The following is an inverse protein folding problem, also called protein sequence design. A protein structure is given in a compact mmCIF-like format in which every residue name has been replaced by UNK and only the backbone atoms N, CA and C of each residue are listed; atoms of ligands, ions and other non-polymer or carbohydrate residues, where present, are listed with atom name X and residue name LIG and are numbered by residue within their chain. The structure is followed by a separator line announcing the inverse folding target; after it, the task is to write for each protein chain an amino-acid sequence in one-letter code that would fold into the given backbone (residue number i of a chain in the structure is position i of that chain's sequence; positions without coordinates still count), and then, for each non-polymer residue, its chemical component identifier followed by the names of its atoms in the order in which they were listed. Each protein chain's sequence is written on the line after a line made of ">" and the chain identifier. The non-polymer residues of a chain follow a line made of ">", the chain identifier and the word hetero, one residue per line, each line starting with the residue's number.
data_IF_885100143800
#
_entry.id   IF_885100143800
#
_cell.length_a   1.000
_cell.length_b   1.000
_cell.length_c   1.000
_cell.angle_alpha   90.00
_cell.angle_beta   90.00
_cell.angle_gamma   90.00
#
_symmetry.space_group_name_H-M   'P 1'
#
loop_
_entity.id
_entity.type
_entity.pdbx_description
1 polymer ?
#
# COMPACT_ATOMS: atom_id res chain seq x y z
N UNK A 1 48.66 -24.68 -13.68
CA UNK A 1 47.60 -24.22 -12.90
C UNK A 1 46.91 -23.18 -12.42
N UNK A 2 45.38 -23.87 -13.13
CA UNK A 2 44.16 -23.18 -12.97
C UNK A 2 44.18 -23.09 -11.73
N UNK A 3 43.70 -21.66 -10.92
CA UNK A 3 43.44 -22.23 -8.98
C UNK A 3 42.09 -21.97 -9.36
N UNK A 4 41.16 -23.19 -8.65
CA UNK A 4 39.86 -23.07 -8.33
C UNK A 4 39.86 -22.14 -7.29
N UNK A 5 38.96 -21.03 -7.50
CA UNK A 5 38.34 -20.29 -6.81
C UNK A 5 36.99 -20.30 -7.13
N UNK A 6 35.38 -20.15 -5.90
CA UNK A 6 34.40 -19.84 -6.25
C UNK A 6 33.47 -21.31 -5.84
N UNK A 7 33.65 -21.39 -4.90
CA UNK A 7 32.02 -21.52 -4.17
C UNK A 7 32.12 -21.56 -2.44
N UNK A 8 31.95 -20.32 -1.77
CA UNK A 8 32.43 -20.69 -0.11
C UNK A 8 31.53 -19.06 -0.12
N UNK A 9 30.83 -18.38 -0.79
CA UNK A 9 29.68 -17.28 -0.81
C UNK A 9 28.78 -17.23 0.28
N UNK A 10 28.32 -18.65 0.27
CA UNK A 10 26.66 -18.39 1.64
C UNK A 10 27.07 -18.77 2.58
N UNK A 11 28.29 -19.74 3.19
CA UNK A 11 28.30 -19.63 4.38
C UNK A 11 28.94 -18.53 5.20
N UNK A 12 29.88 -17.85 4.68
CA UNK A 12 30.44 -16.62 5.04
C UNK A 12 29.37 -15.64 5.34
N UNK A 13 28.71 -15.00 4.36
CA UNK A 13 27.27 -14.44 4.83
C UNK A 13 26.46 -14.83 6.03
N UNK A 14 26.25 -15.76 5.89
CA UNK A 14 25.36 -16.52 7.29
C UNK A 14 26.30 -16.22 8.59
N UNK A 15 27.22 -16.64 8.60
CA UNK A 15 28.08 -16.26 9.87
C UNK A 15 28.09 -14.71 9.62
N UNK A 16 28.08 -13.26 9.21
CA UNK A 16 28.22 -12.39 9.48
C UNK A 16 26.87 -12.05 9.80
N UNK A 17 25.73 -12.82 8.80
CA UNK A 17 24.74 -12.15 9.87
C UNK A 17 24.53 -12.55 11.36
N UNK A 18 24.71 -13.64 12.02
CA UNK A 18 24.91 -14.24 12.85
C UNK A 18 25.46 -13.47 14.24
N UNK A 19 26.90 -13.12 13.10
CA UNK A 19 27.69 -12.48 14.60
C UNK A 19 27.04 -10.61 14.41
N UNK A 20 26.42 -10.38 13.44
CA UNK A 20 25.89 -8.73 13.35
C UNK A 20 24.71 -9.03 14.72
N UNK A 21 23.74 -10.00 14.53
CA UNK A 21 22.79 -9.95 15.48
C UNK A 21 23.16 -10.66 16.74
N UNK A 22 24.14 -11.30 17.49
CA UNK A 22 24.78 -11.21 18.08
C UNK A 22 25.12 -10.01 19.25
N UNK A 23 26.20 -9.72 18.30
CA UNK A 23 26.74 -7.83 18.20
C UNK A 23 25.48 -7.04 18.66
N UNK A 24 24.60 -6.95 17.67
CA UNK A 24 23.16 -5.76 18.01
C UNK A 24 22.54 -6.75 19.58
N UNK A 25 22.66 -7.90 19.63
CA UNK A 25 22.11 -8.56 20.91
C UNK A 25 23.04 -8.52 22.06
N UNK A 26 24.14 -8.45 22.02
CA UNK A 26 24.84 -8.24 23.23
C UNK A 26 24.68 -6.73 23.82
N UNK A 27 24.65 -6.00 22.45
CA UNK A 27 24.89 -4.37 22.41
C UNK A 27 23.22 -3.36 23.55
N UNK A 28 22.18 -4.62 22.61
CA UNK A 28 20.98 -3.70 23.25
C UNK A 28 21.28 -4.83 24.90
N UNK A 29 21.21 -5.55 25.56
CA UNK A 29 21.06 -6.25 26.66
C UNK A 29 21.77 -5.77 27.52
N UNK A 30 22.74 -5.36 27.13
CA UNK A 30 24.09 -4.24 27.95
C UNK A 30 23.55 -3.26 28.04
N UNK A 31 23.37 -2.83 27.33
CA UNK A 31 22.90 -1.06 27.47
C UNK A 31 21.71 -0.95 28.34
N UNK A 32 20.33 -1.77 27.85
CA UNK A 32 19.06 -1.73 28.41
C UNK A 32 19.70 -2.09 29.93
N UNK A 33 20.30 -3.66 30.10
CA UNK A 33 20.42 -3.66 31.73
C UNK A 33 21.01 -2.45 32.51
N UNK A 34 22.13 -1.84 31.64
CA UNK A 34 23.02 -0.03 32.58
C UNK A 34 22.11 0.25 32.76
N UNK A 35 21.08 0.51 31.29
CA UNK A 35 20.06 2.03 31.88
C UNK A 35 19.15 1.80 32.89
N UNK A 36 18.94 0.68 33.42
CA UNK A 36 17.85 0.26 34.13
C UNK A 36 18.14 0.29 35.69
N UNK A 37 19.75 0.08 35.18
CA UNK A 37 20.73 -0.28 36.70
C UNK A 37 20.98 1.27 37.34
N UNK A 38 20.78 2.02 36.07
CA UNK A 38 21.72 3.76 36.56
C UNK A 38 20.01 4.43 36.65
N UNK A 39 19.21 3.79 36.66
CA UNK A 39 17.81 4.79 37.01
C UNK A 39 17.64 5.01 38.17
N UNK A 40 17.41 6.88 38.59
CA UNK A 40 16.72 7.30 39.46
C UNK A 40 14.86 6.86 39.76
N UNK A 41 14.52 6.94 40.44
CA UNK A 41 12.95 7.26 41.36
C UNK A 41 12.03 7.87 40.27
N UNK A 42 12.56 8.64 39.99
CA UNK A 42 12.31 9.76 39.12
C UNK A 42 12.13 9.07 37.66
N UNK A 43 13.13 8.56 37.17
CA UNK A 43 12.60 8.34 35.42
C UNK A 43 11.58 7.11 35.63
N UNK A 44 11.48 6.16 36.45
CA UNK A 44 10.92 5.45 36.54
C UNK A 44 9.46 5.36 36.92
N UNK A 45 9.35 6.52 37.53
CA UNK A 45 7.72 7.37 37.45
C UNK A 45 7.26 7.90 36.11
N UNK A 46 8.28 8.49 35.37
CA UNK A 46 8.48 8.76 34.05
C UNK A 46 7.98 8.24 33.01
N UNK A 47 8.75 7.07 33.08
CA UNK A 47 8.13 5.57 32.27
C UNK A 47 6.64 4.88 32.76
N UNK A 48 6.36 5.02 33.72
CA UNK A 48 4.91 4.21 34.07
C UNK A 48 4.21 5.22 33.23
N UNK A 49 4.35 6.77 33.48
CA UNK A 49 3.45 7.56 33.10
C UNK A 49 3.16 7.66 31.78
N UNK A 50 4.51 7.18 30.79
CA UNK A 50 4.63 7.10 29.16
C UNK A 50 3.69 6.06 29.06
N UNK A 51 4.25 4.32 29.55
CA UNK A 51 3.82 3.39 29.17
C UNK A 51 2.04 3.38 29.34
N UNK A 52 1.63 3.98 30.79
CA UNK A 52 0.43 3.98 31.01
C UNK A 52 -0.63 5.10 30.10
N UNK A 53 0.16 5.94 30.06
CA UNK A 53 -0.60 7.23 28.53
C UNK A 53 -0.45 6.41 27.89
N UNK A 54 0.41 5.48 27.00
CA UNK A 54 0.32 4.51 25.85
C UNK A 54 -1.09 3.92 26.15
N UNK A 55 -1.00 3.29 27.08
CA UNK A 55 -1.91 2.34 27.64
C UNK A 55 -3.33 2.97 27.21
N UNK A 56 -3.64 3.80 27.77
CA UNK A 56 -5.00 4.90 27.83
C UNK A 56 -4.86 5.41 25.75
N UNK A 57 -4.00 5.50 25.90
CA UNK A 57 -4.21 6.13 24.05
C UNK A 57 -4.27 5.70 23.11
N UNK A 58 -3.98 4.15 22.98
CA UNK A 58 -3.74 2.91 22.47
C UNK A 58 -5.57 2.80 21.87
N UNK A 59 -6.96 2.39 22.95
CA UNK A 59 -8.11 2.18 22.58
C UNK A 59 -8.66 3.40 21.71
N UNK A 60 -8.00 4.54 21.77
CA UNK A 60 -8.94 5.62 21.28
C UNK A 60 -8.52 5.78 19.85
N UNK A 61 -7.10 5.18 19.61
CA UNK A 61 -5.84 5.31 18.28
C UNK A 61 -7.13 4.08 17.31
N UNK A 62 -7.19 3.18 17.93
CA UNK A 62 -7.84 1.86 17.36
C UNK A 62 -9.24 2.45 16.59
N UNK A 63 -10.03 2.99 17.80
CA UNK A 63 -11.38 3.46 17.80
C UNK A 63 -11.38 4.77 16.29
N UNK A 64 -10.15 5.57 16.36
CA UNK A 64 -10.19 6.48 14.98
C UNK A 64 -9.10 5.41 14.02
N UNK A 65 -8.79 4.66 14.01
CA UNK A 65 -8.18 3.61 13.03
C UNK A 65 -9.56 3.32 12.10
N UNK A 66 -10.61 2.23 13.06
CA UNK A 66 -11.66 1.70 12.25
C UNK A 66 -13.00 2.63 11.84
N UNK A 67 -12.67 3.78 12.44
CA UNK A 67 -13.63 4.59 11.93
C UNK A 67 -12.98 4.83 10.41
N UNK A 68 -12.22 5.34 10.74
CA UNK A 68 -11.56 5.97 9.15
C UNK A 68 -11.52 4.74 8.45
N UNK A 69 -11.16 3.51 8.77
CA UNK A 69 -11.65 2.29 7.69
C UNK A 69 -12.76 2.03 7.15
N UNK A 70 -13.80 2.45 8.13
CA UNK A 70 -15.27 1.71 7.66
C UNK A 70 -15.78 3.17 6.91
N UNK A 71 -15.16 4.53 7.00
CA UNK A 71 -15.59 6.05 6.20
C UNK A 71 -14.39 5.29 4.53
N UNK A 72 -13.71 4.56 4.54
CA UNK A 72 -13.00 4.61 3.23
C UNK A 72 -14.07 3.28 2.30
N UNK A 73 -14.23 2.10 3.33
CA UNK A 73 -15.14 1.20 2.63
C UNK A 73 -16.43 1.50 2.29
N UNK A 74 -17.40 2.81 3.05
CA UNK A 74 -18.21 3.08 2.55
C UNK A 74 -18.25 3.62 1.28
N UNK A 75 -17.28 4.98 0.89
CA UNK A 75 -16.94 5.17 0.18
C UNK A 75 -16.76 4.53 -1.22
N UNK A 76 -15.78 3.48 -0.90
CA UNK A 76 -15.43 2.49 -2.04
C UNK A 76 -16.95 1.68 -2.43
N UNK A 77 -17.49 2.02 -1.45
CA UNK A 77 -18.90 1.13 -1.33
C UNK A 77 -20.54 1.82 -2.24
N UNK A 78 -19.63 3.04 -2.04
CA UNK A 78 -21.39 4.34 -2.47
C UNK A 78 -21.05 3.73 -3.96
N UNK A 79 -21.70 3.23 -4.96
CA UNK A 79 -21.68 2.77 -6.52
C UNK A 79 -21.73 4.53 -6.27
N UNK A 80 -20.88 5.20 -7.50
CA UNK A 80 -20.67 6.34 -8.59
C UNK A 80 -22.54 6.20 -9.46
N UNK A 81 -22.77 7.10 -9.17
CA UNK A 81 -24.50 7.00 -10.25
C UNK A 81 -24.53 6.54 -11.59
N UNK A 82 -22.42 6.70 -11.84
CA UNK A 82 -22.29 5.97 -13.54
C UNK A 82 -22.55 5.47 -13.67
N UNK A 83 -22.24 4.26 -12.50
CA UNK A 83 -21.90 2.59 -12.82
C UNK A 83 -22.65 1.66 -13.43
N UNK A 84 -24.22 1.76 -13.24
CA UNK A 84 -25.07 1.40 -13.63
C UNK A 84 -25.33 0.74 -14.32
N UNK A 85 -23.99 0.66 -15.61
CA UNK A 85 -24.61 0.26 -16.87
C UNK A 85 -23.42 -0.83 -16.70
N UNK A 86 -22.66 -1.38 -15.78
CA UNK A 86 -21.72 -2.46 -15.86
C UNK A 86 -21.06 -3.29 -14.42
N UNK A 87 -22.37 -2.70 -13.63
CA UNK A 87 -21.47 -2.95 -11.77
C UNK A 87 -22.10 -4.88 -11.82
N UNK A 88 -21.40 -5.37 -12.43
CA UNK A 88 -21.10 -6.95 -11.16
C UNK A 88 -22.15 -7.23 -10.65
N UNK A 89 -22.50 -8.55 -10.64
CA UNK A 89 -24.08 -9.04 -9.25
C UNK A 89 -23.24 -8.55 -8.29
N UNK A 90 -24.40 -8.15 -7.31
CA UNK A 90 -24.20 -7.82 -5.78
C UNK A 90 -24.13 -8.97 -4.52
N UNK A 91 -22.65 -9.38 -4.78
CA UNK A 91 -22.14 -10.55 -4.18
C UNK A 91 -22.67 -10.29 -2.18
N UNK A 92 -23.56 -11.44 -2.21
CA UNK A 92 -24.18 -12.04 -1.20
C UNK A 92 -22.79 -12.90 -0.34
N UNK A 93 -23.38 -12.66 1.44
CA UNK A 93 -22.27 -13.30 1.71
C UNK A 93 -22.64 -14.88 1.54
N UNK A 94 -23.37 -15.26 1.18
CA UNK A 94 -24.08 -16.73 1.25
C UNK A 94 -22.92 -17.01 -0.39
N UNK A 95 -22.89 -16.64 -1.13
CA UNK A 95 -21.83 -16.85 -2.46
C UNK A 95 -20.27 -16.93 -2.15
N UNK A 96 -19.92 -16.54 -0.94
CA UNK A 96 -18.28 -16.55 -0.15
C UNK A 96 -18.10 -17.63 -0.06
N UNK A 97 -19.28 -18.68 0.20
CA UNK A 97 -19.39 -20.36 0.98
C UNK A 97 -19.17 -20.95 0.23
N UNK A 98 -18.38 -21.02 -0.80
CA UNK A 98 -17.89 -22.11 -1.87
C UNK A 98 -18.89 -22.84 -2.82
N UNK A 99 -20.09 -22.35 -2.83
CA UNK A 99 -21.19 -22.88 -3.47
C UNK A 99 -21.70 -22.38 -4.72
N UNK A 100 -20.91 -23.17 -5.86
CA UNK A 100 -20.58 -23.34 -7.13
C UNK A 100 -21.71 -22.14 -8.24
N UNK A 101 -21.87 -20.69 -7.50
CA UNK A 101 -22.18 -19.22 -8.39
C UNK A 101 -21.12 -18.42 -8.37
N UNK A 102 -20.12 -18.84 -8.25
CA UNK A 102 -18.99 -17.59 -8.21
C UNK A 102 -19.76 -16.83 -9.42
N UNK A 103 -19.88 -16.05 -9.53
CA UNK A 103 -19.73 -14.43 -10.69
C UNK A 103 -18.27 -14.52 -11.36
N UNK A 104 -18.44 -14.63 -12.31
CA UNK A 104 -16.96 -14.03 -13.49
C UNK A 104 -16.85 -12.89 -13.32
N UNK A 105 -15.79 -12.41 -12.90
CA UNK A 105 -15.22 -11.45 -12.70
C UNK A 105 -15.14 -10.84 -13.70
N UNK A 106 -15.50 -10.50 -15.12
CA UNK A 106 -14.91 -9.77 -16.57
C UNK A 106 -14.29 -8.55 -15.40
N UNK A 107 -13.18 -8.70 -15.92
CA UNK A 107 -12.39 -7.60 -15.45
C UNK A 107 -12.41 -7.08 -17.17
N UNK A 108 -12.95 -5.14 -17.30
CA UNK A 108 -13.33 -4.98 -18.43
C UNK A 108 -11.90 -3.84 -19.19
N UNK A 109 -11.86 -5.01 -19.96
CA UNK A 109 -10.16 -4.94 -20.62
C UNK A 109 -9.66 -6.52 -20.93
N UNK A 110 -9.90 -7.64 -20.66
CA UNK A 110 -9.29 -9.15 -20.74
C UNK A 110 -10.47 -9.80 -21.58
N UNK A 111 -10.27 -10.10 -22.57
CA UNK A 111 -11.16 -10.80 -23.09
C UNK A 111 -10.83 -12.22 -22.82
N UNK A 112 -11.95 -12.66 -21.95
CA UNK A 112 -12.24 -14.00 -21.34
C UNK A 112 -12.14 -15.24 -21.99
N UNK A 113 -11.29 -15.67 -23.31
CA UNK A 113 -11.58 -16.44 -24.42
C UNK A 113 -10.12 -16.85 -24.59
N UNK A 114 -9.09 -17.31 -23.30
CA UNK A 114 -7.91 -18.07 -23.08
C UNK A 114 -8.07 -18.95 -22.05
N UNK A 115 -8.35 -20.10 -22.33
CA UNK A 115 -8.24 -21.51 -22.04
C UNK A 115 -7.28 -21.87 -21.30
N UNK A 116 -6.61 -20.82 -20.47
CA UNK A 116 -5.69 -21.62 -20.04
C UNK A 116 -5.77 -21.25 -18.18
N UNK A 117 -5.87 -22.90 -17.48
CA UNK A 117 -6.19 -23.16 -16.28
C UNK A 117 -4.93 -22.64 -15.49
N UNK A 118 -4.95 -21.84 -14.23
CA UNK A 118 -4.81 -22.11 -12.77
C UNK A 118 -3.51 -21.87 -12.41
N UNK A 119 -2.45 -20.45 -13.38
CA UNK A 119 -1.03 -20.22 -12.25
C UNK A 119 -1.02 -18.68 -12.92
N UNK A 120 -1.14 -18.32 -11.83
CA UNK A 120 -0.31 -17.20 -11.47
C UNK A 120 -1.11 -15.56 -11.51
N UNK A 121 -2.24 -15.12 -11.86
CA UNK A 121 -3.02 -14.11 -11.60
C UNK A 121 -2.87 -12.97 -10.62
N UNK A 122 -2.31 -13.03 -9.83
CA UNK A 122 -1.90 -11.82 -8.86
C UNK A 122 -0.74 -10.88 -9.52
N UNK A 123 -0.19 -11.74 -10.40
CA UNK A 123 0.52 -10.24 -10.98
C UNK A 123 -0.02 -9.88 -12.19
N UNK A 124 -0.90 -10.45 -12.76
CA UNK A 124 -1.34 -9.93 -13.97
C UNK A 124 -2.63 -8.63 -13.43
N UNK A 125 -3.16 -9.08 -12.67
CA UNK A 125 -3.98 -7.91 -12.29
C UNK A 125 -3.54 -6.86 -11.76
N UNK A 126 -2.14 -6.40 -10.84
CA UNK A 126 -1.67 -5.81 -10.67
C UNK A 126 -0.89 -4.98 -11.10
N UNK A 127 -0.50 -5.84 -12.55
CA UNK A 127 0.24 -4.89 -13.52
C UNK A 127 -1.13 -4.43 -14.27
N UNK A 128 -2.49 -4.85 -14.59
CA UNK A 128 -3.11 -3.84 -15.17
C UNK A 128 -3.57 -2.90 -14.46
N UNK A 129 -3.92 -2.81 -13.02
CA UNK A 129 -3.95 -1.75 -11.95
C UNK A 129 -3.12 -0.54 -12.52
N UNK A 130 -1.80 -1.20 -12.45
CA UNK A 130 -0.68 0.34 -12.84
C UNK A 130 -0.60 0.88 -13.90
N UNK A 131 -0.93 0.10 -15.34
CA UNK A 131 -0.97 0.70 -16.38
C UNK A 131 -2.46 1.19 -16.65
N UNK A 132 -3.30 1.34 -15.79
CA UNK A 132 -4.75 2.27 -15.59
C UNK A 132 -4.24 3.05 -14.70
N UNK A 133 -3.27 3.21 -13.56
CA UNK A 133 -2.79 4.36 -12.96
C UNK A 133 -2.30 5.32 -13.90
N UNK A 134 -1.02 4.65 -14.69
CA UNK A 134 -0.36 5.40 -15.46
C UNK A 134 -0.68 6.22 -17.03
N UNK A 135 -2.29 5.42 -16.90
CA UNK A 135 -2.55 6.12 -18.29
C UNK A 135 -3.58 7.26 -17.62
N UNK A 136 -4.28 7.05 -17.13
CA UNK A 136 -5.24 7.83 -16.37
C UNK A 136 -4.04 9.57 -15.53
N UNK A 137 -3.23 9.16 -15.37
CA UNK A 137 -2.37 10.00 -14.66
C UNK A 137 -1.65 10.72 -16.28
N UNK A 138 -1.29 10.30 -17.32
CA UNK A 138 -1.11 11.13 -18.81
C UNK A 138 -2.20 11.54 -19.38
N UNK A 139 -3.55 11.00 -19.41
CA UNK A 139 -4.86 11.63 -19.81
C UNK A 139 -4.78 12.87 -18.77
N UNK A 140 -4.91 12.67 -17.73
CA UNK A 140 -4.95 14.23 -16.53
C UNK A 140 -4.03 15.38 -17.37
N UNK A 141 -2.66 15.25 -17.33
CA UNK A 141 -1.58 15.85 -18.19
C UNK A 141 -1.90 16.48 -19.14
N UNK A 142 -2.11 15.47 -20.40
CA UNK A 142 -2.82 16.12 -21.69
C UNK A 142 -4.30 17.22 -21.35
N UNK A 143 -4.95 16.98 -20.47
CA UNK A 143 -6.23 17.68 -20.32
C UNK A 143 -6.11 19.02 -20.01
N UNK A 144 -5.04 18.60 -18.94
CA UNK A 144 -4.95 20.16 -17.89
C UNK A 144 -3.46 21.06 -19.00
N UNK A 145 -2.81 20.29 -19.59
CA UNK A 145 -2.02 21.05 -20.84
C UNK A 145 -2.86 21.93 -22.21
N UNK A 146 -3.97 21.15 -22.63
CA UNK A 146 -4.88 21.67 -23.48
C UNK A 146 -5.62 22.74 -23.09
N UNK A 147 -6.77 22.54 -21.55
CA UNK A 147 -6.51 23.64 -20.63
C UNK A 147 -5.92 24.75 -20.85
N UNK A 148 -4.39 24.30 -20.53
CA UNK A 148 -3.95 25.77 -20.49
C UNK A 148 -3.55 26.34 -21.66
N UNK A 149 -3.76 25.57 -22.79
CA UNK A 149 -3.38 26.19 -23.89
C UNK A 149 -4.41 26.58 -24.58
N UNK A 150 -5.46 26.38 -24.39
CA UNK A 150 -7.07 26.87 -24.86
C UNK A 150 -7.51 28.41 -23.98
N UNK A 151 -6.61 28.60 -22.55
CA UNK A 151 -6.41 29.31 -21.55
C UNK A 151 -5.75 30.81 -22.13
N UNK A 152 -4.81 30.05 -22.76
CA UNK A 152 -3.41 30.97 -23.09
C UNK A 152 -4.23 31.82 -24.70
N UNK A 153 -4.90 31.07 -25.39
CA UNK A 153 -5.28 31.27 -26.24
C UNK A 153 -6.61 32.19 -26.48
N UNK A 154 -7.37 32.24 -25.62
CA UNK A 154 -8.05 33.20 -25.12
C UNK A 154 -7.78 34.37 -24.78
N UNK A 155 -6.79 34.40 -24.16
CA UNK A 155 -5.95 35.52 -23.69
C UNK A 155 -5.29 36.46 -25.04
N UNK A 156 -4.84 35.49 -25.71
CA UNK A 156 -3.96 36.05 -27.15
C UNK A 156 -5.20 36.54 -27.88
N UNK A 157 -6.66 36.64 -27.57
CA UNK A 157 -7.85 37.27 -28.53
C UNK A 157 -8.39 38.18 -27.94
N UNK A 158 -7.86 38.24 -26.44
CA UNK A 158 -8.62 39.64 -26.08
C UNK A 158 -7.52 40.17 -26.56
N UNK A 159 -6.31 40.18 -26.95
CA UNK A 159 -5.56 41.44 -26.50
C UNK A 159 -5.85 41.85 -28.48
N UNK A 160 -6.81 41.25 -29.24
CA UNK A 160 -7.16 41.67 -30.34
C UNK A 160 -8.67 42.49 -30.16
N UNK A 161 -9.03 42.47 -29.26
CA UNK A 161 -10.31 43.00 -28.75
C UNK A 161 -10.42 44.43 -28.38
N UNK A 162 -9.16 44.66 -28.53
CA UNK A 162 -8.97 46.34 -27.87
C UNK A 162 -8.47 46.91 -28.88
N UNK A 163 -9.71 47.45 -30.17
CA UNK A 163 -10.09 48.58 -30.70
C UNK A 163 -11.15 48.79 -31.39
#
# INVERSE_FOLDING_TARGET
>A
MAQQQQHDDGSSQSSDYLSLLSTWGNNFTTQTSKTFSQMRTRDYIRLVVIIGGYCLLRPYLMRLGAYMQNKQHEADSRPSEDENADAGPKLTANDLRGNKSQPEFKIPGVDSDSEDEDKDDWGRAARVRQRKFVRQMLEIHEKKLREDAEANSDKDIEEFLID
#
